data_IF_479083124651
#
_entry.id   IF_479083124651
#
_cell.length_a   1.000
_cell.length_b   1.000
_cell.length_c   1.000
_cell.angle_alpha   90.00
_cell.angle_beta   90.00
_cell.angle_gamma   90.00
#
_symmetry.space_group_name_H-M   'P 1'
#
loop_
_entity.id
_entity.type
_entity.pdbx_description
1 polymer ?
#
# COMPACT_ATOMS: atom_id res chain seq x y z
N UNK A 1 5.89 2.64 -16.70
CA UNK A 1 4.69 2.55 -17.00
C UNK A 1 3.48 3.07 -16.01
N UNK A 2 3.68 2.52 -14.66
CA UNK A 2 3.20 2.63 -13.88
C UNK A 2 2.62 4.06 -13.36
N UNK A 3 3.42 5.26 -13.47
CA UNK A 3 3.22 6.67 -12.83
C UNK A 3 1.69 7.07 -14.09
N UNK A 4 1.30 7.18 -15.02
CA UNK A 4 0.16 6.88 -15.60
C UNK A 4 -1.34 6.57 -15.30
N UNK A 5 -1.01 5.53 -14.94
CA UNK A 5 -2.25 4.20 -13.89
C UNK A 5 -2.39 4.89 -12.95
N UNK A 6 -1.59 5.82 -11.88
CA UNK A 6 -1.66 6.48 -10.87
C UNK A 6 -2.32 7.67 -10.67
N UNK A 7 -1.90 8.14 -11.92
CA UNK A 7 -2.48 9.77 -12.15
C UNK A 7 -3.67 9.27 -12.40
N UNK A 8 -3.99 8.82 -13.58
CA UNK A 8 -5.44 8.58 -14.09
C UNK A 8 -6.49 8.21 -13.03
N UNK A 9 -6.17 7.17 -11.87
CA UNK A 9 -6.89 6.73 -10.43
C UNK A 9 -6.74 8.13 -9.99
N UNK A 10 -5.85 8.55 -9.30
CA UNK A 10 -5.89 9.65 -8.67
C UNK A 10 -7.01 11.08 -8.95
N UNK A 11 -6.57 11.16 -10.61
CA UNK A 11 -8.03 12.41 -11.09
C UNK A 11 -9.32 11.88 -10.87
N UNK A 12 -9.62 10.59 -10.78
CA UNK A 12 -10.93 10.10 -11.09
C UNK A 12 -11.04 10.18 -9.57
N UNK A 13 -10.54 9.60 -8.71
CA UNK A 13 -10.58 9.42 -7.25
C UNK A 13 -10.76 11.02 -6.46
N UNK A 14 -10.18 11.70 -7.14
CA UNK A 14 -10.85 13.33 -6.64
C UNK A 14 -11.88 14.24 -6.86
N UNK A 15 -12.06 13.37 -8.51
CA UNK A 15 -13.86 13.76 -9.06
C UNK A 15 -15.16 13.31 -7.95
N UNK A 16 -14.99 11.83 -8.10
CA UNK A 16 -16.07 11.73 -7.35
C UNK A 16 -15.80 11.53 -5.33
N UNK A 17 -14.65 12.82 -4.48
CA UNK A 17 -15.07 13.30 -3.13
C UNK A 17 -15.63 13.73 -3.05
N UNK A 18 -16.39 13.85 -1.98
CA UNK A 18 -17.16 15.44 -1.75
C UNK A 18 -16.12 16.64 -0.93
N UNK A 19 -16.62 17.63 -1.75
CA UNK A 19 -16.45 19.03 -0.99
C UNK A 19 -15.84 19.27 0.20
N UNK A 20 -16.75 18.75 1.28
CA UNK A 20 -16.18 19.14 2.57
C UNK A 20 -16.65 17.66 3.38
N UNK A 21 -15.79 17.61 4.63
CA UNK A 21 -16.04 17.00 6.02
C UNK A 21 -17.35 16.58 6.55
N UNK A 22 -17.91 17.57 6.32
CA UNK A 22 -19.70 18.22 7.19
C UNK A 22 -20.46 17.18 6.86
N UNK A 23 -20.88 16.77 5.09
CA UNK A 23 -21.57 16.14 4.53
C UNK A 23 -21.17 14.54 4.69
N UNK A 24 -20.05 14.10 5.32
CA UNK A 24 -19.47 12.49 5.32
C UNK A 24 -20.24 11.90 6.28
N UNK A 25 -21.66 11.69 6.12
CA UNK A 25 -22.38 11.39 7.68
C UNK A 25 -22.33 10.09 8.47
N UNK A 26 -21.56 9.01 7.31
CA UNK A 26 -21.15 7.97 7.93
C UNK A 26 -21.15 6.90 6.69
N UNK A 27 -22.34 6.40 6.46
CA UNK A 27 -22.52 5.74 4.80
C UNK A 27 -21.52 6.09 3.60
N UNK A 28 -21.28 7.43 3.48
CA UNK A 28 -20.94 7.50 2.28
C UNK A 28 -18.85 7.59 2.97
N UNK A 29 -18.61 7.63 3.77
CA UNK A 29 -17.46 7.23 4.30
C UNK A 29 -17.29 5.93 4.19
N UNK A 30 -18.22 4.94 4.45
CA UNK A 30 -18.39 3.24 4.01
C UNK A 30 -17.77 3.26 2.45
N UNK A 31 -18.68 3.94 1.85
CA UNK A 31 -18.47 3.67 0.36
C UNK A 31 -17.29 3.99 -0.17
N UNK A 32 -16.54 5.55 0.42
CA UNK A 32 -15.34 5.68 -0.09
C UNK A 32 -14.42 4.83 0.38
N UNK A 33 -14.27 4.54 1.74
CA UNK A 33 -13.24 3.32 2.09
C UNK A 33 -13.38 1.87 1.06
N UNK A 34 -14.33 2.00 0.68
CA UNK A 34 -14.81 0.35 -0.20
C UNK A 34 -14.23 0.72 -1.81
N UNK A 35 -14.43 1.87 -2.44
CA UNK A 35 -13.69 2.62 -3.69
C UNK A 35 -12.39 2.23 -3.17
N UNK A 36 -11.68 2.79 -2.18
CA UNK A 36 -10.23 3.04 -2.01
C UNK A 36 -9.73 1.50 -2.12
N UNK A 37 -10.16 0.60 -1.23
CA UNK A 37 -10.07 -0.50 -1.31
C UNK A 37 -9.70 -1.58 -2.86
N UNK A 38 -10.92 -0.90 -2.82
CA UNK A 38 -10.76 -2.07 -4.69
C UNK A 38 -10.07 -0.98 -5.81
N UNK A 39 -10.01 0.19 -5.80
CA UNK A 39 -8.89 0.82 -6.34
C UNK A 39 -7.16 0.45 -6.20
N UNK A 40 -7.26 -0.05 -4.51
CA UNK A 40 -5.72 -0.65 -4.38
C UNK A 40 -5.89 -2.01 -4.79
N UNK A 41 -6.32 -2.87 -4.98
CA UNK A 41 -6.75 -3.97 -5.25
C UNK A 41 -6.21 -4.13 -7.24
N UNK A 42 -7.06 -3.13 -7.56
CA UNK A 42 -6.99 -2.87 -9.14
C UNK A 42 -5.53 -2.60 -9.72
N UNK A 43 -5.52 -1.67 -9.12
CA UNK A 43 -3.53 -1.55 -8.85
C UNK A 43 -2.87 -2.32 -8.38
N UNK A 44 -2.75 -3.27 -8.30
CA UNK A 44 -1.79 -4.13 -7.63
C UNK A 44 -0.89 -3.22 -6.87
N UNK A 45 -1.42 -2.60 -5.57
CA UNK A 45 -0.81 -1.73 -4.81
C UNK A 45 -0.51 -2.77 -3.13
N UNK A 46 0.17 -2.59 -3.01
CA UNK A 46 0.26 -3.74 -1.88
C UNK A 46 0.13 -2.23 -0.73
N UNK A 47 -0.51 -2.89 0.35
CA UNK A 47 -0.18 -2.12 1.61
C UNK A 47 0.96 -1.79 2.42
N UNK A 48 1.46 -0.59 2.71
CA UNK A 48 2.18 -0.10 3.72
C UNK A 48 2.47 -0.75 4.55
N UNK A 49 1.79 -1.16 5.48
CA UNK A 49 2.07 -2.59 6.15
C UNK A 49 2.68 -4.07 5.60
N UNK A 50 2.16 -4.58 4.65
CA UNK A 50 3.09 -5.09 3.93
C UNK A 50 3.72 -5.57 3.48
N UNK A 51 4.74 -4.03 3.01
CA UNK A 51 6.04 -3.87 2.47
C UNK A 51 6.54 -3.57 4.13
N UNK A 52 6.22 -3.19 4.98
CA UNK A 52 6.87 -2.72 6.28
C UNK A 52 7.28 -4.51 6.95
N UNK A 53 6.82 -4.73 6.50
CA UNK A 53 6.39 -6.64 6.72
C UNK A 53 7.79 -7.05 5.85
N UNK A 54 7.58 -7.58 4.49
CA UNK A 54 8.48 -7.91 3.92
C UNK A 54 10.00 -7.33 3.92
N UNK A 55 10.08 -5.94 4.51
CA UNK A 55 11.05 -5.38 4.86
C UNK A 55 11.97 -5.88 6.00
N UNK A 56 10.73 -6.22 7.15
CA UNK A 56 11.21 -6.59 8.55
C UNK A 56 11.92 -7.96 7.77
N UNK A 57 11.08 -8.33 7.66
CA UNK A 57 11.72 -10.17 6.93
C UNK A 57 12.59 -10.19 5.97
N UNK A 58 13.19 -9.49 5.48
CA UNK A 58 14.61 -9.87 4.30
C UNK A 58 15.39 -9.19 5.38
N UNK A 59 15.11 -8.19 5.98
CA UNK A 59 16.54 -8.04 7.17
C UNK A 59 16.85 -9.20 7.89
N UNK A 60 15.86 -9.89 8.71
CA UNK A 60 15.75 -10.89 9.49
C UNK A 60 16.95 -12.10 8.50
N UNK A 61 16.90 -12.27 7.14
CA UNK A 61 16.91 -13.30 6.35
C UNK A 61 18.82 -13.03 6.01
N UNK A 62 18.93 -11.75 5.97
CA UNK A 62 20.06 -10.99 5.89
C UNK A 62 21.05 -11.30 6.82
N UNK A 63 20.69 -11.15 8.07
CA UNK A 63 21.34 -10.94 9.12
C UNK A 63 21.70 -12.55 9.45
N UNK A 64 20.70 -13.77 8.89
CA UNK A 64 20.81 -15.07 9.45
C UNK A 64 22.13 -15.81 8.21
N UNK A 65 21.66 -14.83 7.07
CA UNK A 65 22.64 -15.42 6.30
C UNK A 65 23.92 -14.83 6.09
N UNK A 66 24.43 -13.55 7.26
CA UNK A 66 25.83 -13.26 7.30
C UNK A 66 26.18 -14.20 8.53
N UNK A 67 25.56 -14.32 9.52
CA UNK A 67 25.73 -15.45 10.40
C UNK A 67 26.27 -16.65 9.99
N UNK A 68 25.67 -17.35 9.01
CA UNK A 68 26.05 -18.67 8.61
C UNK A 68 27.38 -18.24 7.93
N UNK A 69 27.26 -17.11 6.93
CA UNK A 69 28.71 -16.65 6.35
C UNK A 69 30.10 -16.74 6.98
N UNK A 70 29.50 -16.43 8.18
CA UNK A 70 30.66 -16.57 8.92
C UNK A 70 30.89 -17.36 9.88
N UNK A 71 30.31 -18.50 9.78
CA UNK A 71 30.58 -19.52 10.53
C UNK A 71 31.44 -21.00 9.05
N UNK A 72 31.06 -20.59 7.72
CA UNK A 72 31.55 -21.13 7.10
C UNK A 72 32.83 -20.68 6.77
N UNK A 73 33.30 -19.41 6.90
CA UNK A 73 34.66 -19.05 6.20
C UNK A 73 35.81 -19.07 7.54
N UNK A 74 35.36 -19.26 9.11
CA UNK A 74 36.08 -19.79 9.65
C UNK A 74 36.30 -21.15 9.89
#
# INVERSE_FOLDING_TARGET
MDNDKFKKWSENFSAILPKSALEVKEDIQKNLRVLVKEAIQKMDLVEKSEVEALKAEINHLKSTLNEIRSKVEK
#
